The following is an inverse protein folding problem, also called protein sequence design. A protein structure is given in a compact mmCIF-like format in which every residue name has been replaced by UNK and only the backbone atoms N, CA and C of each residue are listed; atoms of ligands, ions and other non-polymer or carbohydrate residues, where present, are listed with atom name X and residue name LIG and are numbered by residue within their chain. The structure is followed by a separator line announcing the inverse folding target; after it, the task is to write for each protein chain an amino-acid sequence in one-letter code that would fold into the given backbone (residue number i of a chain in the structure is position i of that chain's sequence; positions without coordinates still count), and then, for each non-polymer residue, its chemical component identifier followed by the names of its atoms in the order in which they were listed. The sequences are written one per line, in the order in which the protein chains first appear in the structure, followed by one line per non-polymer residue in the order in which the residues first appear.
data_IF_281258046963
#
_entry.id   IF_281258046963
#
_cell.length_a   1.000
_cell.length_b   1.000
_cell.length_c   1.000
_cell.angle_alpha   90.00
_cell.angle_beta   90.00
_cell.angle_gamma   90.00
#
_symmetry.space_group_name_H-M   'P 1'
#
loop_
_entity.id
_entity.type
_entity.pdbx_description
1 polymer ?
#
# COMPACT_ATOMS: atom_id res chain seq x y z
N UNK A 1 3.75 -0.45 -24.30
CA UNK A 1 3.50 -1.03 -23.11
C UNK A 1 3.04 -2.86 -23.45
N UNK A 2 4.03 -3.75 -22.00
CA UNK A 2 3.30 -4.90 -22.18
C UNK A 2 2.11 -5.18 -22.18
N UNK A 3 1.71 -6.91 -22.85
CA UNK A 3 0.56 -6.73 -22.02
C UNK A 3 0.51 -8.01 -21.31
N UNK A 4 -0.07 -8.17 -19.93
CA UNK A 4 0.06 -9.21 -18.80
C UNK A 4 -1.41 -9.62 -18.40
N UNK A 5 -1.05 -10.86 -17.57
CA UNK A 5 -2.29 -11.40 -17.13
C UNK A 5 -1.91 -10.87 -15.41
N UNK A 6 -2.96 -10.15 -15.37
CA UNK A 6 -3.73 -9.53 -13.97
C UNK A 6 -4.56 -10.64 -13.43
N UNK A 7 -4.28 -11.83 -12.79
CA UNK A 7 -5.05 -12.97 -12.04
C UNK A 7 -6.41 -12.22 -11.02
N UNK A 8 -6.33 -10.68 -11.06
CA UNK A 8 -7.03 -9.81 -9.88
C UNK A 8 -7.66 -9.52 -10.28
N UNK A 9 -7.63 -9.27 -11.60
CA UNK A 9 -8.48 -8.31 -12.64
C UNK A 9 -9.49 -9.58 -13.40
N UNK A 10 -8.77 -10.98 -13.39
CA UNK A 10 -9.47 -11.57 -14.73
C UNK A 10 -9.83 -11.73 -15.83
N UNK A 11 -8.34 -11.00 -16.21
CA UNK A 11 -8.05 -9.82 -17.77
C UNK A 11 -6.68 -9.74 -18.11
N UNK A 12 -5.98 -9.80 -18.87
CA UNK A 12 -5.05 -9.13 -18.93
C UNK A 12 -5.45 -7.46 -19.37
N UNK A 13 -4.15 -6.76 -18.61
CA UNK A 13 -3.99 -5.34 -18.72
C UNK A 13 -2.21 -4.93 -19.45
N UNK A 14 -2.30 -3.57 -19.93
CA UNK A 14 -1.28 -2.58 -20.14
C UNK A 14 -0.74 -2.87 -18.54
N UNK A 15 1.05 -3.22 -18.92
CA UNK A 15 1.44 -2.54 -17.97
C UNK A 15 2.98 -2.02 -18.81
N UNK A 16 4.01 -1.48 -17.86
CA UNK A 16 5.10 -1.10 -18.33
C UNK A 16 6.35 -1.66 -18.75
N UNK A 17 6.12 -2.74 -18.03
CA UNK A 17 7.25 -4.01 -18.06
C UNK A 17 6.63 -5.12 -18.73
N UNK A 18 7.18 -6.39 -19.08
CA UNK A 18 7.05 -7.71 -19.37
C UNK A 18 6.23 -8.28 -18.08
N UNK A 19 5.70 -9.62 -17.80
CA UNK A 19 5.51 -10.01 -16.98
C UNK A 19 6.84 -10.76 -16.55
N UNK A 20 7.21 -10.34 -14.86
CA UNK A 20 7.96 -11.13 -14.42
C UNK A 20 7.69 -11.75 -13.01
N UNK A 21 7.91 -13.18 -12.65
CA UNK A 21 7.21 -13.42 -11.59
C UNK A 21 8.60 -13.90 -10.38
N UNK A 22 8.34 -13.19 -9.55
CA UNK A 22 9.45 -14.04 -8.31
C UNK A 22 9.56 -15.03 -8.44
N UNK A 23 10.20 -16.18 -7.43
CA UNK A 23 10.39 -17.60 -7.15
C UNK A 23 9.21 -17.64 -5.91
N UNK A 24 9.24 -17.01 -5.11
CA UNK A 24 8.17 -16.59 -4.11
C UNK A 24 7.74 -15.20 -3.82
N UNK A 25 6.26 -14.97 -3.20
CA UNK A 25 5.82 -13.67 -3.37
C UNK A 25 5.71 -13.37 -1.64
N UNK A 26 6.73 -11.86 -1.51
CA UNK A 26 5.90 -11.58 -0.16
C UNK A 26 4.78 -10.95 0.08
N UNK A 27 4.13 -11.91 1.04
CA UNK A 27 2.78 -11.65 1.51
C UNK A 27 2.13 -11.20 2.94
N UNK A 28 1.26 -10.78 3.17
CA UNK A 28 1.04 -10.02 4.68
C UNK A 28 -0.15 -10.17 4.74
N UNK A 29 -1.21 -10.95 5.55
CA UNK A 29 -2.87 -10.66 6.20
C UNK A 29 -2.67 -10.22 7.47
N UNK A 30 -3.92 -9.52 7.55
CA UNK A 30 -4.42 -8.53 8.42
C UNK A 30 -6.11 -8.49 8.97
N UNK A 31 -6.46 -9.43 10.07
CA UNK A 31 -7.01 -9.43 10.80
C UNK A 31 -7.88 -7.77 11.04
N UNK A 32 -8.80 -7.34 10.87
CA UNK A 32 -9.49 -6.14 10.74
C UNK A 32 -10.02 -6.01 11.96
N UNK A 33 -10.55 -7.44 12.29
CA UNK A 33 -11.49 -7.62 13.49
C UNK A 33 -10.99 -7.52 14.89
N UNK A 34 -9.41 -7.72 14.78
CA UNK A 34 -8.77 -7.46 15.88
C UNK A 34 -7.85 -6.30 16.20
N UNK A 35 -8.06 -5.60 15.47
CA UNK A 35 -7.16 -3.85 15.00
C UNK A 35 -7.50 -3.38 16.64
N UNK A 36 -7.01 -2.69 17.08
CA UNK A 36 -7.46 -1.82 18.49
C UNK A 36 -6.67 -0.43 18.28
N UNK A 37 -5.63 0.03 16.79
CA UNK A 37 -5.12 1.12 16.55
C UNK A 37 -4.04 1.20 17.76
N UNK A 38 -3.70 0.99 18.44
CA UNK A 38 -2.45 0.77 19.73
C UNK A 38 -1.00 1.66 18.87
N UNK A 39 -0.95 1.80 17.81
CA UNK A 39 0.05 2.10 16.97
C UNK A 39 1.17 1.67 17.50
N UNK A 40 1.66 0.64 17.88
CA UNK A 40 2.79 -0.10 18.42
C UNK A 40 3.28 -0.64 17.00
N UNK A 41 2.72 -1.13 16.06
CA UNK A 41 3.47 -1.53 14.62
C UNK A 41 3.60 -0.69 14.18
N UNK A 42 3.37 1.01 14.03
CA UNK A 42 3.85 2.28 13.64
C UNK A 42 5.06 2.70 14.19
N UNK A 43 5.26 2.70 15.52
CA UNK A 43 6.39 2.91 16.34
C UNK A 43 7.49 1.85 16.49
N UNK A 44 6.99 0.92 16.07
CA UNK A 44 8.08 -0.26 16.04
C UNK A 44 8.97 -0.13 14.29
N UNK A 45 7.65 0.19 13.59
CA UNK A 45 9.03 0.66 11.99
C UNK A 45 9.48 1.50 11.92
N UNK A 46 8.84 3.10 13.23
CA UNK A 46 9.75 3.99 12.71
C UNK A 46 10.47 3.60 13.45
N UNK A 47 11.31 4.01 14.68
CA UNK A 47 12.26 3.55 15.28
C UNK A 47 13.19 2.55 14.99
N UNK A 48 12.84 1.88 13.89
CA UNK A 48 13.63 0.55 13.68
C UNK A 48 14.31 1.19 12.04
N UNK A 49 13.56 1.71 11.37
CA UNK A 49 13.85 2.35 9.89
C UNK A 49 13.90 3.32 9.71
N UNK A 50 13.00 4.47 10.08
CA UNK A 50 12.74 5.53 9.40
C UNK A 50 13.26 6.56 11.02
N UNK A 51 14.10 6.82 11.93
CA UNK A 51 14.36 7.50 12.52
C UNK A 51 15.62 8.46 12.24
N UNK A 52 16.05 8.30 10.54
CA UNK A 52 17.10 9.14 10.41
C UNK A 52 16.23 10.53 9.90
N UNK A 53 17.42 11.40 10.01
CA UNK A 53 17.23 12.96 9.19
C UNK A 53 16.44 13.37 7.73
N UNK A 54 15.08 13.60 8.05
CA UNK A 54 13.96 14.01 6.87
C UNK A 54 13.29 12.84 5.95
N UNK A 55 12.98 11.48 7.79
CA UNK A 55 12.25 10.47 7.58
C UNK A 55 11.34 10.95 8.62
N UNK A 56 11.66 12.01 9.39
CA UNK A 56 9.96 12.73 10.53
C UNK A 56 8.90 11.99 10.32
N UNK A 57 8.53 12.15 8.63
CA UNK A 57 7.26 12.08 8.45
C UNK A 57 6.85 11.00 7.54
N UNK A 58 8.03 10.17 7.68
CA UNK A 58 7.67 9.04 6.86
C UNK A 58 7.02 7.45 7.88
N UNK A 59 6.09 7.45 7.36
CA UNK A 59 5.58 6.16 8.40
C UNK A 59 5.05 4.96 7.30
N UNK A 60 6.32 4.13 7.07
CA UNK A 60 6.13 2.77 6.02
C UNK A 60 5.13 1.54 6.93
N UNK A 61 4.78 1.66 7.81
CA UNK A 61 3.71 0.95 8.52
C UNK A 61 2.90 2.32 9.36
N UNK A 62 1.42 2.71 8.69
CA UNK A 62 0.39 3.59 9.68
C UNK A 62 -0.66 2.57 9.85
N UNK A 63 -1.15 3.31 11.36
CA UNK A 63 -2.82 2.74 11.35
C UNK A 63 -3.94 4.00 11.02
N UNK A 64 -4.61 3.71 9.79
CA UNK A 64 -5.95 5.16 9.73
C UNK A 64 -6.92 4.22 11.10
N UNK A 65 -8.01 5.54 11.00
CA UNK A 65 -9.56 4.86 11.12
C UNK A 65 -10.37 4.98 10.53
N UNK A 66 -11.00 3.96 9.73
CA UNK A 66 -11.79 4.24 9.01
C UNK A 66 -13.37 4.57 8.72
N UNK A 67 -14.29 5.32 8.45
CA UNK A 67 -13.42 5.88 7.00
C UNK A 67 -13.06 7.53 7.15
N UNK A 68 -13.09 7.84 8.02
CA UNK A 68 -12.68 9.40 8.07
C UNK A 68 -10.86 9.33 8.33
N UNK A 69 -10.18 8.86 8.47
CA UNK A 69 -8.60 8.88 8.77
C UNK A 69 -7.93 8.30 7.93
N UNK A 70 -6.88 9.33 7.21
CA UNK A 70 -6.29 9.17 6.13
C UNK A 70 -4.33 9.47 6.24
N UNK A 71 -3.64 8.85 5.86
CA UNK A 71 -2.19 9.47 5.78
C UNK A 71 -1.30 9.15 4.55
N UNK A 72 -1.22 9.51 3.11
CA UNK A 72 -1.31 11.04 3.32
C UNK A 72 -3.18 11.21 3.18
N UNK A 73 -3.27 13.16 4.05
CA UNK A 73 -4.69 12.95 3.38
C UNK A 73 -5.30 12.91 2.63
N UNK A 74 -6.49 12.02 2.48
CA UNK A 74 -7.66 12.05 1.40
C UNK A 74 -6.76 10.76 -0.08
N UNK A 75 -5.78 10.07 0.54
CA UNK A 75 -4.79 9.58 -0.61
C UNK A 75 -5.62 8.39 -1.73
N UNK A 76 -6.43 7.76 -1.39
CA UNK A 76 -7.27 7.08 -1.81
C UNK A 76 -8.56 8.14 -2.35
N UNK A 77 -9.63 8.60 -2.07
CA UNK A 77 -10.49 9.55 -2.16
C UNK A 77 -9.89 10.39 -3.39
N UNK A 78 -8.78 10.92 -3.47
CA UNK A 78 -7.76 11.71 -4.74
C UNK A 78 -7.86 10.86 -5.72
N UNK A 79 -7.34 9.72 -5.68
CA UNK A 79 -7.21 8.93 -6.63
C UNK A 79 -8.41 8.12 -7.29
N UNK A 80 -9.36 8.00 -6.50
CA UNK A 80 -10.97 7.07 -7.03
C UNK A 80 -11.39 8.48 -7.33
N UNK A 81 -11.22 9.66 -7.27
CA UNK A 81 -12.08 11.10 -8.16
C UNK A 81 -11.06 10.91 -9.58
N UNK A 82 -10.44 10.79 -9.52
CA UNK A 82 -9.19 10.80 -10.94
C UNK A 82 -9.88 9.90 -12.34
N UNK A 83 -10.30 8.44 -11.34
CA UNK A 83 -10.56 7.87 -12.14
C UNK A 83 -12.05 7.21 -12.47
N UNK A 84 -12.58 7.84 -11.76
CA UNK A 84 -14.15 7.88 -11.93
C UNK A 84 -15.02 6.28 -11.36
N UNK A 85 -15.93 6.16 -11.49
CA UNK A 85 -16.96 5.03 -11.54
C UNK A 85 -16.34 3.50 -12.41
N UNK A 86 -15.82 2.74 -11.60
CA UNK A 86 -15.53 1.44 -12.51
C UNK A 86 -16.32 0.08 -12.08
N UNK A 87 -16.15 -0.83 -13.17
CA UNK A 87 -17.41 -2.06 -12.43
C UNK A 87 -16.90 -3.23 -13.09
N UNK A 88 -17.36 -4.30 -12.86
CA UNK A 88 -17.22 -5.88 -12.64
C UNK A 88 -17.97 -5.99 -13.62
N UNK A 89 -17.70 -7.27 -14.32
CA UNK A 89 -18.72 -8.01 -14.72
C UNK A 89 -18.87 -9.27 -14.28
N UNK A 90 -19.67 -9.29 -13.50
CA UNK A 90 -20.62 -10.81 -13.14
C UNK A 90 -21.34 -11.82 -13.42
N UNK A 91 -21.15 -12.05 -15.01
CA UNK A 91 -21.82 -12.90 -15.52
C UNK A 91 -20.81 -14.20 -16.03
N UNK A 92 -20.01 -14.42 -15.78
CA UNK A 92 -19.47 -15.31 -15.27
C UNK A 92 -18.85 -16.09 -14.65
N UNK A 93 -18.41 -17.07 -14.10
CA UNK A 93 -17.74 -17.77 -12.90
C UNK A 93 -17.10 -17.09 -11.81
N UNK A 94 -16.53 -16.35 -12.42
CA UNK A 94 -15.61 -15.10 -11.98
C UNK A 94 -15.60 -14.06 -12.40
N UNK A 95 -15.78 -13.21 -11.14
CA UNK A 95 -15.98 -11.29 -11.40
C UNK A 95 -14.99 -11.23 -12.70
N UNK A 96 -15.18 -10.41 -13.85
CA UNK A 96 -13.52 -9.72 -14.61
C UNK A 96 -14.14 -8.80 -14.25
N UNK A 97 -12.57 -7.68 -13.74
CA UNK A 97 -12.92 -6.13 -13.92
C UNK A 97 -12.81 -5.70 -15.58
N UNK A 98 -14.22 -4.79 -15.68
CA UNK A 98 -14.56 -4.16 -16.96
C UNK A 98 -14.01 -2.88 -16.73
N UNK A 99 -12.87 -2.24 -16.17
CA UNK A 99 -12.79 -1.07 -15.75
C UNK A 99 -11.52 -0.64 -15.97
N UNK A 100 -10.64 0.77 -16.12
CA UNK A 100 -9.44 0.87 -16.43
C UNK A 100 -8.63 1.01 -15.74
N UNK A 101 -7.41 0.19 -15.33
CA UNK A 101 -6.42 0.53 -14.15
C UNK A 101 -5.86 1.79 -14.22
N UNK A 102 -5.08 2.49 -13.38
CA UNK A 102 -4.48 3.62 -13.59
C UNK A 102 -3.12 3.39 -14.63
N UNK A 103 -2.70 2.05 -15.04
CA UNK A 103 -1.85 2.47 -15.94
C UNK A 103 -2.30 2.16 -17.76
N UNK A 104 -3.89 1.87 -17.39
CA UNK A 104 -4.27 2.11 -18.94
C UNK A 104 -5.40 3.26 -18.76
N UNK A 105 -5.60 4.35 -17.75
CA UNK A 105 -5.95 5.47 -17.54
C UNK A 105 -4.98 7.03 -17.69
N UNK A 106 -3.62 6.38 -18.01
CA UNK A 106 -2.53 7.05 -17.65
C UNK A 106 -2.18 8.20 -18.89
N UNK A 107 -2.12 9.42 -18.28
CA UNK A 107 -2.60 10.58 -19.74
C UNK A 107 -1.25 10.13 -20.82
N UNK A 108 -1.43 11.20 -21.87
CA UNK A 108 -0.41 11.08 -22.83
C UNK A 108 1.22 11.03 -22.24
N UNK A 109 2.08 10.82 -22.56
CA UNK A 109 3.43 11.09 -22.12
C UNK A 109 3.50 10.64 -20.14
N UNK A 110 2.77 10.17 -19.70
CA UNK A 110 2.79 9.84 -18.22
C UNK A 110 2.66 8.09 -18.45
N UNK A 111 3.18 7.05 -17.50
CA UNK A 111 3.23 5.66 -17.43
C UNK A 111 2.10 5.33 -17.01
N UNK A 112 1.64 5.95 -15.73
CA UNK A 112 0.63 5.39 -14.56
C UNK A 112 -0.18 7.19 -14.29
N UNK A 113 -1.45 6.95 -14.36
CA UNK A 113 -2.45 8.25 -13.22
C UNK A 113 -2.34 8.36 -12.22
N UNK A 114 -1.67 8.81 -11.45
CA UNK A 114 -1.51 9.43 -9.95
C UNK A 114 -1.28 10.91 -9.45
N UNK A 115 -1.86 11.02 -8.58
CA UNK A 115 -1.91 12.42 -7.08
C UNK A 115 -0.44 12.53 -6.32
N UNK A 116 -0.16 13.30 -6.14
CA UNK A 116 1.24 13.74 -5.74
C UNK A 116 0.76 14.58 -4.19
N UNK A 117 0.71 13.45 -3.37
CA UNK A 117 0.56 14.57 -2.01
C UNK A 117 1.79 15.83 -1.52
N UNK A 118 0.70 16.76 -1.46
CA UNK A 118 1.78 18.05 -0.85
C UNK A 118 2.39 17.62 0.65
N UNK A 119 2.88 19.10 0.88
CA UNK A 119 3.46 18.69 2.33
C UNK A 119 2.69 18.38 3.47
N UNK A 120 1.79 19.39 3.48
CA UNK A 120 0.01 19.47 4.33
C UNK A 120 -0.10 18.50 4.08
N UNK A 121 -0.51 17.36 3.60
CA UNK A 121 -1.08 16.47 3.33
C UNK A 121 -0.57 14.95 4.59
N UNK A 122 0.85 15.53 4.99
CA UNK A 122 1.76 14.83 5.93
C UNK A 122 1.80 15.14 7.32
N UNK A 123 1.08 16.14 7.50
CA UNK A 123 1.37 17.22 8.58
C UNK A 123 0.79 16.36 10.35
N UNK A 124 0.13 15.45 9.44
CA UNK A 124 -1.25 15.16 11.00
C UNK A 124 -0.92 13.02 10.47
N UNK A 125 -0.01 12.80 11.29
CA UNK A 125 0.25 11.06 10.75
C UNK A 125 -1.38 10.22 11.47
N UNK A 126 -2.20 10.77 12.02
CA UNK A 126 -3.32 10.18 12.11
C UNK A 126 -4.89 10.82 12.77
N UNK A 127 -4.57 11.99 11.54
CA UNK A 127 -6.33 12.80 11.51
C UNK A 127 -6.68 11.70 11.24
N UNK A 128 -8.08 12.04 12.10
CA UNK A 128 -9.54 11.23 12.01
C UNK A 128 -9.54 10.20 12.66
N UNK A 129 -8.94 10.01 14.03
CA UNK A 129 -8.60 8.93 14.28
C UNK A 129 -10.21 8.83 15.54
N UNK A 130 -10.73 7.71 15.76
CA UNK A 130 -11.79 7.44 15.91
C UNK A 130 -12.88 8.39 15.79
N UNK A 131 -13.05 9.22 14.56
CA UNK A 131 -13.69 10.13 14.33
C UNK A 131 -14.72 8.71 13.53
N UNK A 132 -15.94 8.85 13.63
CA UNK A 132 -17.01 8.07 13.65
C UNK A 132 -17.96 9.16 12.39
N UNK A 133 -17.96 10.19 12.36
CA UNK A 133 -19.03 11.21 11.79
C UNK A 133 -18.45 12.21 11.16
N UNK A 134 -17.24 12.04 11.08
CA UNK A 134 -16.72 13.55 9.99
C UNK A 134 -17.25 14.69 10.50
N UNK A 135 -17.10 15.98 9.78
CA UNK A 135 -17.19 17.36 10.04
C UNK A 135 -19.13 17.28 10.24
N UNK A 136 -20.00 17.49 11.53
CA UNK A 136 -20.35 18.13 12.28
C UNK A 136 -21.05 19.61 12.15
N UNK A 137 -21.82 19.79 11.90
CA UNK A 137 -22.97 21.39 12.14
C UNK A 137 -22.81 21.33 13.48
N UNK A 138 -22.76 22.79 13.65
CA UNK A 138 -23.67 23.47 15.18
C UNK A 138 -24.89 23.12 14.88
N UNK A 139 -25.24 22.68 16.50
CA UNK A 139 -26.53 21.97 16.77
C UNK A 139 -26.90 20.96 16.51
N UNK A 140 -26.22 20.35 16.09
CA UNK A 140 -26.14 18.42 15.55
C UNK A 140 -26.21 17.99 17.02
N UNK A 141 -27.61 17.25 17.28
CA UNK A 141 -27.16 16.20 18.38
C UNK A 141 -27.67 14.50 18.15
N UNK A 142 -26.83 14.16 19.20
CA UNK A 142 -26.94 12.80 19.05
C UNK A 142 -28.61 12.34 19.32
N UNK A 143 -29.41 12.27 18.52
CA UNK A 143 -30.48 12.11 18.81
C UNK A 143 -31.09 10.30 18.65
N UNK A 144 -30.59 10.11 17.72
CA UNK A 144 -30.39 8.30 17.77
C UNK A 144 -28.79 8.27 18.42
N UNK A 145 -29.15 6.85 19.42
CA UNK A 145 -27.50 6.36 19.85
C UNK A 145 -26.26 5.60 18.99
N UNK A 146 -26.79 5.93 17.55
CA UNK A 146 -25.95 4.80 17.00
C UNK A 146 -26.04 4.51 15.47
N UNK A 147 -27.11 5.94 14.74
CA UNK A 147 -26.97 5.56 13.24
C UNK A 147 -25.95 5.90 12.53
N UNK A 148 -25.20 5.01 12.11
CA UNK A 148 -23.98 5.44 11.46
C UNK A 148 -22.71 5.42 11.82
N UNK A 149 -22.82 5.77 13.41
CA UNK A 149 -21.67 5.57 14.01
C UNK A 149 -20.71 4.25 14.00
N UNK A 150 -20.01 4.05 12.78
CA UNK A 150 -19.23 3.16 12.80
C UNK A 150 -17.41 3.54 11.96
N UNK A 151 -16.97 2.51 13.01
CA UNK A 151 -15.49 2.83 12.23
C UNK A 151 -14.33 1.43 12.63
N UNK A 152 -13.60 1.48 12.14
CA UNK A 152 -12.67 -0.02 12.03
C UNK A 152 -11.14 0.70 11.54
N UNK A 153 -10.23 -0.11 12.15
CA UNK A 153 -9.30 0.07 11.84
C UNK A 153 -8.25 0.08 10.99
N UNK A 154 -7.45 0.34 10.07
CA UNK A 154 -6.78 -0.06 9.17
C UNK A 154 -5.37 0.20 8.95
N UNK A 155 -4.62 -0.63 9.05
CA UNK A 155 -3.43 -1.38 9.48
C UNK A 155 -2.59 -1.11 7.90
N UNK A 156 -1.62 -0.24 7.50
CA UNK A 156 -1.08 0.01 5.99
C UNK A 156 0.26 0.09 6.06
N UNK A 157 0.53 -1.00 4.91
CA UNK A 157 2.42 -0.77 4.64
C UNK A 157 2.23 -1.12 2.93
N UNK A 158 3.57 -1.05 2.35
CA UNK A 158 3.82 -1.34 0.88
C UNK A 158 3.11 -2.38 1.14
N UNK A 159 2.49 -2.79 -0.21
CA UNK A 159 1.09 -3.89 -0.77
C UNK A 159 2.75 -5.10 -1.66
N UNK A 160 4.20 -4.34 -1.93
CA UNK A 160 5.07 -5.04 -2.59
C UNK A 160 4.52 -5.90 -3.96
N UNK A 161 3.52 -5.42 -4.74
CA UNK A 161 2.58 -5.47 -5.48
C UNK A 161 2.82 -6.25 -6.23
N UNK A 162 2.54 -7.19 -6.75
CA UNK A 162 2.86 -8.18 -8.57
C UNK A 162 3.39 -7.15 -9.81
N UNK A 163 2.52 -6.23 -9.96
CA UNK A 163 2.47 -5.21 -10.92
C UNK A 163 2.66 -3.76 -10.33
N UNK A 164 4.07 -3.81 -10.04
CA UNK A 164 4.13 -2.22 -8.70
C UNK A 164 4.23 -1.00 -9.94
N UNK A 165 3.57 0.42 -9.17
CA UNK A 165 2.97 1.04 -10.26
C UNK A 165 4.29 1.87 -9.49
N UNK A 166 5.04 1.92 -8.54
CA UNK A 166 6.34 2.83 -8.37
C UNK A 166 6.93 2.60 -9.03
N UNK A 167 7.10 1.30 -9.55
CA UNK A 167 7.97 0.54 -10.52
C UNK A 167 8.31 1.62 -11.78
N UNK A 168 6.73 1.03 -12.59
CA UNK A 168 6.43 1.28 -13.49
C UNK A 168 6.93 3.28 -14.07
N UNK A 169 6.41 3.83 -12.75
CA UNK A 169 6.37 5.04 -12.88
C UNK A 169 8.03 5.69 -12.98
N UNK A 170 8.86 4.84 -12.01
CA UNK A 170 10.37 5.42 -12.00
C UNK A 170 11.01 5.54 -13.90
N UNK A 171 11.33 6.89 -13.92
CA UNK A 171 12.03 7.30 -15.37
C UNK A 171 13.58 6.89 -15.34
N UNK A 172 13.96 6.71 -14.32
CA UNK A 172 15.48 5.80 -13.73
C UNK A 172 15.80 4.74 -14.04
N UNK A 173 14.47 4.12 -13.82
CA UNK A 173 14.69 2.40 -13.35
C UNK A 173 15.49 2.29 -12.13
N UNK A 174 14.87 3.10 -10.61
CA UNK A 174 16.16 3.03 -9.57
C UNK A 174 14.94 1.69 -8.33
N UNK A 175 13.80 1.64 -9.28
CA UNK A 175 12.83 0.78 -8.52
C UNK A 175 13.07 -0.39 -9.19
N UNK A 176 13.16 -1.34 -8.33
CA UNK A 176 13.41 -3.19 -8.67
C UNK A 176 12.39 -4.02 -7.60
N UNK A 177 12.04 -5.25 -8.37
CA UNK A 177 11.27 -6.13 -7.61
C UNK A 177 12.14 -6.99 -7.87
N UNK A 178 12.69 -7.61 -6.41
CA UNK A 178 13.65 -8.87 -6.38
C UNK A 178 13.18 -10.55 -6.66
N UNK A 179 14.01 -10.81 -7.07
CA UNK A 179 13.55 -12.20 -8.09
C UNK A 179 12.75 -13.63 -7.03
N UNK A 180 14.11 -13.61 -6.01
CA UNK A 180 13.97 -14.06 -4.83
C UNK A 180 12.73 -14.40 -3.60
N UNK A 181 12.12 -13.44 -4.05
CA UNK A 181 11.18 -12.88 -2.51
C UNK A 181 9.86 -11.97 -3.42
N UNK A 182 10.10 -11.33 -4.16
CA UNK A 182 8.72 -10.38 -4.76
C UNK A 182 9.06 -9.03 -3.41
N UNK A 183 10.00 -8.80 -2.71
CA UNK A 183 9.78 -7.23 -2.55
C UNK A 183 10.24 -6.61 -3.05
N UNK A 184 9.54 -5.36 -3.41
CA UNK A 184 9.67 -4.22 -4.05
C UNK A 184 10.41 -2.95 -3.20
N UNK A 185 11.70 -2.64 -3.75
CA UNK A 185 13.01 -1.69 -3.40
C UNK A 185 12.87 -0.75 -4.01
N UNK A 186 14.03 0.26 -3.43
CA UNK A 186 13.98 1.69 -4.20
C UNK A 186 16.07 1.64 -3.70
N UNK A 187 16.91 1.35 -5.45
CA UNK A 187 18.17 1.63 -4.86
C UNK A 187 18.77 2.88 -4.57
N UNK A 188 19.54 3.08 -3.48
CA UNK A 188 19.38 4.47 -2.94
C UNK A 188 20.16 5.25 -3.24
N UNK A 189 21.15 4.01 -4.42
CA UNK A 189 22.57 4.35 -5.22
C UNK A 189 22.18 5.08 -6.43
N UNK A 190 20.79 4.19 -7.31
CA UNK A 190 20.46 4.68 -8.53
C UNK A 190 19.69 5.86 -8.35
N UNK A 191 18.72 6.03 -7.05
CA UNK A 191 17.45 7.32 -7.08
C UNK A 191 18.11 8.50 -7.18
N UNK A 192 17.54 9.52 -7.83
CA UNK A 192 17.73 11.16 -8.42
C UNK A 192 16.14 12.12 -7.54
N UNK A 193 15.45 11.47 -6.88
CA UNK A 193 14.94 12.13 -6.54
C UNK A 193 13.81 12.50 -7.09
N UNK A 194 13.06 11.54 -8.49
CA UNK A 194 12.07 12.52 -9.53
C UNK A 194 10.72 12.32 -8.46
N UNK A 195 10.50 11.69 -8.32
CA UNK A 195 9.23 11.31 -7.26
C UNK A 195 7.73 11.28 -8.33
N UNK A 196 8.17 10.59 -9.16
CA UNK A 196 7.06 9.90 -10.04
C UNK A 196 6.88 8.41 -9.46
N UNK A 197 7.71 7.95 -8.26
CA UNK A 197 7.03 6.83 -8.14
C UNK A 197 6.52 7.08 -6.77
N UNK A 198 6.42 8.08 -6.22
CA UNK A 198 5.30 9.11 -5.09
C UNK A 198 4.35 9.28 -5.46
N UNK A 199 4.34 10.01 -6.78
CA UNK A 199 2.65 10.08 -7.24
C UNK A 199 2.09 9.14 -7.67
N UNK A 200 3.31 8.01 -8.46
CA UNK A 200 2.40 6.87 -8.76
C UNK A 200 2.00 5.61 -8.31
N UNK A 201 2.32 5.63 -6.99
CA UNK A 201 1.90 4.59 -6.35
C UNK A 201 0.37 5.04 -5.95
N UNK A 202 -0.61 4.24 -6.01
CA UNK A 202 -2.14 4.55 -5.80
C UNK A 202 -2.08 4.42 -4.21
N UNK A 203 -1.29 3.92 -3.73
CA UNK A 203 -0.92 3.60 -1.88
C UNK A 203 -0.76 4.40 -1.20
N UNK A 204 0.36 5.81 -1.56
CA UNK A 204 1.37 6.75 -0.97
C UNK A 204 2.09 5.90 -0.17
N UNK A 205 2.84 4.75 -0.40
CA UNK A 205 4.00 4.28 0.18
C UNK A 205 5.15 4.14 -0.22
N UNK A 206 5.60 5.27 -1.24
CA UNK A 206 7.01 5.63 -1.37
C UNK A 206 6.91 6.82 -0.97
N UNK A 207 7.75 7.55 -0.24
CA UNK A 207 8.08 8.70 0.04
C UNK A 207 9.70 9.59 -0.15
N UNK A 208 9.42 10.46 -0.30
CA UNK A 208 10.96 11.51 -0.56
C UNK A 208 11.25 11.90 0.37
N UNK A 209 12.54 11.82 0.48
CA UNK A 209 13.67 12.41 1.54
C UNK A 209 14.51 13.15 1.32
N UNK A 210 13.72 14.61 1.26
CA UNK A 210 14.57 16.15 0.98
C UNK A 210 15.66 15.99 1.39
N UNK A 211 16.70 15.28 2.02
CA UNK A 211 17.66 15.76 2.87
C UNK A 211 18.48 14.84 1.92
N UNK A 212 18.33 13.57 1.67
CA UNK A 212 19.31 12.49 1.01
C UNK A 212 18.75 12.57 -1.05
N UNK A 213 17.82 13.46 -0.92
CA UNK A 213 17.46 13.38 -2.42
C UNK A 213 16.93 12.18 -3.02
N UNK A 214 16.34 11.35 -2.21
CA UNK A 214 15.91 10.21 -2.67
C UNK A 214 14.58 9.54 -2.10
N UNK A 215 14.16 8.47 -2.53
CA UNK A 215 12.85 8.00 -2.19
C UNK A 215 13.03 6.76 -1.18
N UNK A 216 12.12 6.94 -0.42
CA UNK A 216 12.04 5.87 0.30
C UNK A 216 11.16 4.90 0.61
N UNK A 217 11.27 3.73 0.43
CA UNK A 217 9.69 2.94 0.97
C UNK A 217 10.00 1.32 1.73
N UNK A 218 8.83 0.89 3.00
CA UNK A 218 8.92 0.09 2.98
C UNK A 218 9.66 -1.07 2.61
N UNK A 219 10.07 -1.66 3.24
CA UNK A 219 11.38 -3.01 2.89
C UNK A 219 10.53 -4.18 3.05
N UNK A 220 9.63 -4.29 3.31
CA UNK A 220 9.48 -5.59 4.45
C UNK A 220 10.30 -6.61 5.45
N UNK A 221 11.12 -5.38 5.97
CA UNK A 221 12.21 -6.15 6.57
C UNK A 221 12.93 -7.16 6.00
N UNK A 222 13.88 -6.53 4.84
CA UNK A 222 14.14 -8.12 4.17
C UNK A 222 15.17 -8.63 4.92
N UNK A 223 15.98 -7.70 5.77
CA UNK A 223 17.44 -8.39 6.06
C UNK A 223 17.09 -9.16 7.39
N UNK A 224 15.59 -8.51 8.29
CA UNK A 224 14.97 -10.05 8.88
C UNK A 224 14.67 -11.18 8.41
N UNK A 225 14.01 -11.39 7.05
CA UNK A 225 13.26 -12.25 6.68
C UNK A 225 14.12 -12.83 6.04
N UNK A 226 15.29 -12.84 5.27
CA UNK A 226 16.57 -13.79 5.18
C UNK A 226 16.91 -14.40 6.15
N UNK A 227 17.03 -14.32 7.66
CA UNK A 227 17.43 -14.35 8.67
C UNK A 227 16.55 -15.39 9.33
N UNK A 228 15.02 -15.62 8.19
CA UNK A 228 13.72 -16.21 8.98
C UNK A 228 12.93 -15.58 10.24
N UNK A 229 13.40 -14.23 10.55
CA UNK A 229 12.64 -13.63 11.10
C UNK A 229 11.50 -11.99 10.55
N UNK A 230 10.52 -12.32 11.09
CA UNK A 230 9.40 -11.70 10.92
C UNK A 230 9.53 -10.23 11.07
N UNK A 231 8.91 -9.47 10.08
CA UNK A 231 9.04 -8.36 10.33
C UNK A 231 8.65 -7.32 11.15
N UNK A 232 8.96 -6.06 11.62
CA UNK A 232 9.09 -5.26 13.32
C UNK A 232 7.90 -5.41 13.38
N UNK A 233 7.23 -4.40 12.84
CA UNK A 233 5.61 -4.08 12.71
C UNK A 233 4.48 -5.43 12.98
N UNK A 234 5.19 -6.61 12.64
CA UNK A 234 3.92 -7.88 12.68
C UNK A 234 4.65 -8.64 14.49
N UNK A 235 5.75 -8.94 14.52
CA UNK A 235 6.61 -9.43 16.13
C UNK A 235 5.65 -8.54 16.92
N UNK A 236 5.74 -7.06 16.67
CA UNK A 236 5.07 -6.20 17.67
C UNK A 236 3.59 -5.99 18.05
N UNK A 237 3.24 -6.63 16.81
CA UNK A 237 1.53 -6.48 16.67
C UNK A 237 1.10 -7.03 17.94
N UNK A 238 0.65 -5.87 19.34
CA UNK A 238 0.04 -6.31 20.21
C UNK A 238 -1.31 -7.24 20.23
N UNK A 239 -2.10 -6.40 19.25
CA UNK A 239 -3.58 -7.63 19.20
C UNK A 239 -3.21 -8.57 17.98
N UNK A 240 -2.14 -9.12 17.86
CA UNK A 240 -1.66 -10.39 16.89
C UNK A 240 -2.43 -10.58 15.89
N UNK A 241 -2.91 -9.68 15.05
CA UNK A 241 -3.38 -9.35 14.05
C UNK A 241 -2.73 -9.88 12.65
N UNK A 242 -1.65 -10.03 12.63
CA UNK A 242 -0.77 -9.90 11.25
C UNK A 242 -0.02 -11.15 11.01
N UNK A 243 0.04 -11.59 9.92
CA UNK A 243 0.83 -13.14 9.26
C UNK A 243 1.41 -11.90 8.32
N UNK A 244 2.84 -12.50 8.54
CA UNK A 244 3.46 -12.50 6.98
C UNK A 244 4.22 -13.31 6.77
N UNK A 245 4.44 -13.66 5.14
CA UNK A 245 5.50 -14.91 4.74
C UNK A 245 5.20 -14.84 3.06
N UNK A 246 5.46 -15.92 2.65
CA UNK A 246 5.39 -15.99 1.51
C UNK A 246 4.01 -16.83 0.52
N UNK A 247 3.80 -16.12 -0.59
CA UNK A 247 3.25 -17.37 -1.08
C UNK A 247 3.78 -18.14 -2.13
N UNK A 248 3.56 -19.09 -2.32
CA UNK A 248 3.64 -20.10 -3.08
C UNK A 248 2.63 -20.15 -4.58
N UNK A 249 3.42 -20.63 -5.68
CA UNK A 249 1.91 -20.74 -6.82
C UNK A 249 1.05 -21.82 -6.56
N UNK A 250 -0.02 -21.64 -6.96
CA UNK A 250 -1.40 -22.96 -6.90
C UNK A 250 -0.90 -24.06 -6.91
N UNK A 251 0.16 -24.34 -7.49
CA UNK A 251 0.47 -25.57 -7.54
C UNK A 251 1.48 -26.12 -7.17
N UNK A 252 1.89 -25.37 -5.90
CA UNK A 252 3.01 -25.37 -4.79
C UNK A 252 2.48 -24.83 -3.47
N UNK A 253 0.99 -24.96 -3.59
CA UNK A 253 0.27 -24.32 -2.17
C UNK A 253 0.23 -25.49 -1.23
N UNK A 254 1.12 -24.95 -0.45
CA UNK A 254 1.29 -25.62 0.91
C UNK A 254 0.39 -25.38 2.20
N UNK A 255 0.06 -27.05 2.83
CA UNK A 255 -1.31 -27.00 4.22
C UNK A 255 -0.55 -26.20 4.76
N UNK A 256 0.38 -26.40 5.32
CA UNK A 256 1.27 -25.97 6.41
C UNK A 256 1.20 -23.94 6.47
N UNK A 257 0.83 -23.48 5.08
CA UNK A 257 1.02 -22.05 5.05
C UNK A 257 -0.05 -21.67 4.61
N UNK A 258 -0.53 -21.31 5.89
CA UNK A 258 -2.25 -20.01 5.56
C UNK A 258 -2.08 -19.50 4.65
N UNK A 259 -1.12 -18.56 4.37
CA UNK A 259 -1.30 -17.50 3.42
C UNK A 259 -1.55 -18.05 1.93
N UNK A 260 -1.41 -19.81 1.65
CA UNK A 260 -1.82 -20.11 0.41
C UNK A 260 -3.09 -20.60 -0.01
N UNK A 261 -4.04 -20.32 1.23
CA UNK A 261 -5.38 -20.01 0.60
C UNK A 261 -6.51 -18.97 1.49
N UNK A 262 -5.70 -17.75 1.93
CA UNK A 262 -6.34 -16.73 1.93
C UNK A 262 -6.64 -15.93 0.68
#
# INVERSE_FOLDING_TARGET
MARVNNWQLGREMSYWYPEARPQKQFAAVFDTNKCIACQTCTLACKTTWTSGKGQEYMLWNNVETKPYGFYPLAWDLNLLDMLGGQSWDESGERPVYSGSTIFESAPAGERVLGWRPAEEDYAYANVGEDDCAGQVDGGTSLENSHDMAWFYYMARICNHCTYPACLASCPRGSIYKRPEDGIVLVDQGRCRGYQECVRGCPYKKVFYNAMTGTSEKCIACFPKMELGIQPQCFVNCIGKIRMAGYLNTPENAREDNPLDYL
#
